data_IF_854423062101
#
_entry.id   IF_854423062101
#
_cell.length_a   1.000
_cell.length_b   1.000
_cell.length_c   1.000
_cell.angle_alpha   90.00
_cell.angle_beta   90.00
_cell.angle_gamma   90.00
#
_symmetry.space_group_name_H-M   'P 1'
#
loop_
_entity.id
_entity.type
_entity.pdbx_description
1 polymer ?
#
# COMPACT_ATOMS: atom_id res chain seq x y z
N UNK A 1 -4.82 18.29 10.82
CA UNK A 1 -4.90 17.21 9.89
C UNK A 1 -4.23 16.88 8.69
N UNK A 2 -2.99 15.81 8.60
CA UNK A 2 -1.99 15.93 7.49
C UNK A 2 -2.04 15.03 6.43
N UNK A 3 -3.03 16.14 5.38
CA UNK A 3 -2.88 15.81 4.10
C UNK A 3 -1.68 15.44 3.88
N UNK A 4 -1.40 13.74 4.00
CA UNK A 4 -0.23 13.56 3.06
C UNK A 4 -0.64 13.23 1.66
N UNK A 5 -0.26 13.83 0.66
CA UNK A 5 -0.13 13.45 -0.61
C UNK A 5 0.69 12.92 -1.07
N UNK A 6 0.48 11.76 -1.81
CA UNK A 6 1.50 10.87 -2.78
C UNK A 6 0.72 11.26 -4.21
N UNK A 7 2.57 10.76 -5.04
CA UNK A 7 2.74 11.73 -6.43
C UNK A 7 2.22 10.33 -7.16
N UNK A 8 1.66 9.81 -8.14
CA UNK A 8 1.13 9.10 -9.09
C UNK A 8 2.37 8.88 -10.12
N UNK A 9 2.20 7.64 -10.96
CA UNK A 9 3.10 7.54 -11.72
C UNK A 9 3.01 8.90 -12.85
N UNK A 10 2.26 9.25 -12.63
CA UNK A 10 1.72 10.39 -14.22
C UNK A 10 2.43 11.33 -13.54
N UNK A 11 2.61 11.67 -12.39
CA UNK A 11 3.61 12.99 -11.97
C UNK A 11 2.43 13.78 -11.12
N UNK A 12 0.96 13.26 -11.17
CA UNK A 12 -0.66 13.64 -10.39
C UNK A 12 -0.04 13.54 -8.60
N UNK A 13 -0.13 14.64 -8.16
CA UNK A 13 -0.54 14.35 -7.06
C UNK A 13 -2.02 14.12 -6.25
N UNK A 14 -2.15 12.80 -5.50
CA UNK A 14 -3.34 12.62 -4.73
C UNK A 14 -3.63 12.26 -3.46
N UNK A 15 -4.42 13.06 -2.40
CA UNK A 15 -4.58 12.85 -0.92
C UNK A 15 -4.23 11.15 -0.59
N UNK A 16 -3.05 10.60 0.36
CA UNK A 16 -3.29 9.74 0.75
C UNK A 16 -4.31 9.35 1.89
N UNK A 17 -5.05 8.77 1.74
CA UNK A 17 -5.96 8.34 2.88
C UNK A 17 -5.41 6.93 3.39
N UNK A 18 -5.16 7.38 4.58
CA UNK A 18 -4.52 5.99 5.61
C UNK A 18 -5.42 4.34 5.46
N UNK A 19 -6.98 4.90 5.59
CA UNK A 19 -7.73 4.12 5.69
C UNK A 19 -7.98 3.29 3.97
N UNK A 20 -6.98 3.36 3.19
CA UNK A 20 -6.87 2.76 1.92
C UNK A 20 -5.72 1.86 1.88
N UNK A 21 -5.07 2.13 2.93
CA UNK A 21 -3.84 0.93 3.61
C UNK A 21 -4.53 -0.05 4.46
N UNK A 22 -5.29 0.45 5.52
CA UNK A 22 -6.19 -0.22 6.47
C UNK A 22 -6.67 -1.42 5.97
N UNK A 23 -7.50 -0.82 4.74
CA UNK A 23 -8.76 -1.76 3.94
C UNK A 23 -8.43 -2.52 3.40
N UNK A 24 -6.91 -2.07 2.69
CA UNK A 24 -6.41 -3.27 1.45
C UNK A 24 -5.85 -4.33 2.69
N UNK A 25 -4.96 -3.92 4.06
CA UNK A 25 -4.28 -5.06 4.69
C UNK A 25 -5.72 -6.01 4.94
N UNK A 26 -6.59 -5.37 5.49
CA UNK A 26 -7.89 -6.47 6.10
C UNK A 26 -8.43 -7.19 4.98
N UNK A 27 -8.27 -6.61 3.42
CA UNK A 27 -8.73 -7.13 2.26
C UNK A 27 -7.93 -8.16 2.09
N UNK A 28 -6.72 -8.60 2.45
CA UNK A 28 -5.68 -9.60 2.31
C UNK A 28 -5.56 -10.50 3.36
N UNK A 29 -6.37 -10.18 4.56
CA UNK A 29 -6.28 -11.07 5.54
C UNK A 29 -5.75 -10.76 6.89
N UNK A 30 -5.29 -9.24 6.87
CA UNK A 30 -4.46 -8.94 8.16
C UNK A 30 -5.21 -8.39 9.30
N UNK A 31 -5.19 -8.77 9.90
CA UNK A 31 -5.77 -8.09 11.71
C UNK A 31 -5.75 -6.51 11.41
N UNK A 32 -6.87 -6.03 12.00
CA UNK A 32 -7.00 -4.49 11.91
C UNK A 32 -5.46 -3.75 12.55
N UNK A 33 -5.72 -4.59 14.06
CA UNK A 33 -4.14 -3.97 14.48
C UNK A 33 -2.83 -4.02 13.68
N UNK A 34 -2.56 -5.28 13.00
CA UNK A 34 -1.80 -4.95 12.04
C UNK A 34 -1.62 -3.94 11.02
N UNK A 35 -2.85 -3.80 10.51
CA UNK A 35 -2.94 -3.20 9.35
C UNK A 35 -3.13 -1.47 9.58
N UNK A 36 -3.45 -1.17 10.57
CA UNK A 36 -3.27 -0.20 11.58
C UNK A 36 -1.74 0.11 11.40
N UNK A 37 -1.22 -0.88 11.98
CA UNK A 37 0.32 -0.56 11.96
C UNK A 37 0.90 -0.18 11.37
N UNK A 38 1.13 -0.89 10.15
CA UNK A 38 1.60 -0.96 8.73
C UNK A 38 1.16 0.38 8.32
N UNK A 39 -0.07 0.85 8.34
CA UNK A 39 -0.59 2.13 7.64
C UNK A 39 0.39 3.50 8.63
N UNK A 40 0.44 3.41 9.83
CA UNK A 40 1.26 4.34 10.55
C UNK A 40 2.79 4.51 9.91
N UNK A 41 3.80 3.07 9.45
CA UNK A 41 5.10 2.91 9.52
C UNK A 41 4.89 3.65 8.13
N UNK A 42 4.13 3.10 7.27
CA UNK A 42 3.71 3.36 6.08
C UNK A 42 3.74 5.02 5.64
N UNK A 43 3.04 6.03 6.56
CA UNK A 43 3.26 7.45 6.64
C UNK A 43 3.80 7.86 7.01
N UNK A 44 5.01 7.32 7.96
CA UNK A 44 6.01 7.80 8.43
C UNK A 44 7.02 8.05 7.47
N UNK A 45 7.26 6.76 6.56
CA UNK A 45 8.18 6.62 5.42
C UNK A 45 7.51 7.62 4.03
N UNK A 46 6.46 8.25 4.03
CA UNK A 46 5.96 8.65 2.76
C UNK A 46 6.42 9.83 2.49
N UNK A 47 7.14 10.82 3.08
CA UNK A 47 8.00 12.27 2.28
C UNK A 47 8.99 11.79 1.82
N UNK A 48 8.94 11.35 0.37
CA UNK A 48 9.97 11.62 -0.78
C UNK A 48 9.89 9.91 -1.36
N UNK A 49 8.75 9.01 -1.42
CA UNK A 49 8.76 7.65 -2.24
C UNK A 49 7.57 7.59 -3.38
N UNK A 50 7.65 8.04 -4.79
CA UNK A 50 6.85 7.67 -5.53
C UNK A 50 5.68 6.47 -5.36
N UNK A 51 4.91 6.38 -5.23
CA UNK A 51 3.45 5.46 -4.60
C UNK A 51 3.90 4.04 -5.44
N UNK A 52 4.51 3.75 -6.47
CA UNK A 52 5.09 3.02 -7.23
C UNK A 52 6.10 2.06 -6.34
N UNK A 53 6.84 2.98 -5.78
CA UNK A 53 8.38 2.09 -5.09
C UNK A 53 7.73 1.59 -3.69
N UNK A 54 6.69 2.31 -3.13
CA UNK A 54 5.34 1.97 -2.23
C UNK A 54 4.97 0.47 -1.99
N UNK A 55 4.45 0.16 -3.41
CA UNK A 55 3.71 -1.22 -3.58
C UNK A 55 5.24 -2.08 -3.79
N UNK A 56 6.58 -1.83 -4.47
CA UNK A 56 7.52 -2.60 -4.99
C UNK A 56 8.18 -3.06 -3.41
N UNK A 57 7.98 -1.96 -2.51
CA UNK A 57 8.77 -2.30 -0.99
C UNK A 57 7.99 -3.15 -0.29
N UNK A 58 5.97 -2.46 -0.31
CA UNK A 58 5.03 -3.71 0.12
C UNK A 58 5.55 -5.37 -0.44
N UNK A 59 5.32 -5.51 -1.50
CA UNK A 59 5.02 -6.93 -2.46
C UNK A 59 6.76 -7.34 -1.88
N UNK A 60 7.67 -6.65 -1.48
CA UNK A 60 8.82 -7.72 -1.62
C UNK A 60 9.20 -7.33 0.22
N UNK A 61 8.58 -6.61 1.16
CA UNK A 61 8.54 -7.29 2.10
C UNK A 61 7.46 -8.56 2.72
N UNK A 62 6.42 -8.28 1.95
CA UNK A 62 5.11 -9.58 1.50
C UNK A 62 5.63 -10.75 1.34
N UNK A 63 6.45 -10.85 0.10
CA UNK A 63 7.66 -12.16 -0.40
C UNK A 63 8.79 -12.35 0.53
N UNK A 64 9.50 -11.97 1.28
CA UNK A 64 10.32 -12.34 2.63
C UNK A 64 9.32 -12.86 3.78
N UNK A 65 8.05 -12.45 3.80
CA UNK A 65 7.30 -13.19 5.00
C UNK A 65 6.09 -14.08 5.11
N UNK A 66 6.00 -13.87 3.75
CA UNK A 66 4.92 -15.03 3.21
C UNK A 66 4.33 -14.69 1.78
N UNK A 67 5.04 -16.31 0.86
CA UNK A 67 4.71 -15.86 -0.32
C UNK A 67 3.72 -16.21 -0.77
N UNK A 68 2.32 -16.31 0.22
CA UNK A 68 0.95 -16.47 -0.35
C UNK A 68 0.39 -15.51 -0.27
N UNK A 69 0.30 -14.68 0.66
CA UNK A 69 0.30 -13.20 0.47
C UNK A 69 0.83 -12.40 -0.21
N UNK A 70 1.90 -12.50 -0.27
CA UNK A 70 2.35 -11.67 -1.84
C UNK A 70 1.71 -12.35 -3.08
N UNK A 71 1.77 -13.07 -3.62
CA UNK A 71 0.66 -14.13 -4.85
C UNK A 71 -0.92 -12.98 -4.67
N UNK A 72 -1.81 -13.21 -3.21
CA UNK A 72 -2.80 -12.49 -3.43
C UNK A 72 -2.37 -11.22 -3.53
N UNK A 73 -1.62 -10.34 -3.20
CA UNK A 73 -1.16 -9.02 -3.18
C UNK A 73 -1.18 -8.15 -4.78
N UNK A 74 -0.32 -9.21 -5.61
CA UNK A 74 0.26 -9.28 -7.30
C UNK A 74 -1.21 -9.50 -7.85
N UNK A 75 -2.41 -10.48 -7.51
CA UNK A 75 -3.53 -11.14 -8.06
C UNK A 75 -4.32 -9.20 -7.84
N UNK A 76 -4.70 -9.21 -6.66
CA UNK A 76 -4.96 -7.88 -6.37
C UNK A 76 -4.68 -6.08 -7.56
N UNK A 77 -3.56 -6.58 -7.28
CA UNK A 77 -2.73 -5.39 -7.86
C UNK A 77 -3.11 -4.95 -9.46
N UNK A 78 -2.56 -6.87 -9.93
CA UNK A 78 -3.32 -6.61 -11.75
C UNK A 78 -4.60 -6.46 -11.82
N UNK A 79 -5.45 -7.23 -10.71
CA UNK A 79 -7.33 -6.57 -11.23
C UNK A 79 -7.10 -5.02 -10.97
N UNK A 80 -6.76 -4.01 -10.06
CA UNK A 80 -6.91 -2.71 -10.24
C UNK A 80 -6.19 -2.32 -11.08
N UNK A 81 -5.32 -2.46 -11.53
CA UNK A 81 -4.50 -1.73 -12.48
C UNK A 81 -5.77 -1.91 -13.43
N UNK A 82 -6.10 -3.03 -14.36
CA UNK A 82 -7.51 -3.40 -15.36
C UNK A 82 -8.37 -2.76 -15.47
N UNK A 83 -8.43 -1.66 -13.82
CA UNK A 83 -9.80 -0.78 -13.78
C UNK A 83 -9.48 0.85 -14.32
N UNK A 84 -8.53 0.88 -14.71
CA UNK A 84 -7.98 2.09 -14.99
C UNK A 84 -8.16 2.80 -16.44
#
# INVERSE_FOLDING_TARGET
MTELKIIKKDGSEVEFDKKKIIEACKSAGASEETAKVIADEVSEELPKIHSSKVRELVLKKLEKRDQEAAKAWLQFDIREKGKE
#
